data_IF_633150917721
#
_entry.id   IF_633150917721
#
_cell.length_a   1.000
_cell.length_b   1.000
_cell.length_c   1.000
_cell.angle_alpha   90.00
_cell.angle_beta   90.00
_cell.angle_gamma   90.00
#
_symmetry.space_group_name_H-M   'P 1'
#
loop_
_entity.id
_entity.type
_entity.pdbx_description
1 polymer ?
#
# COMPACT_ATOMS: atom_id res chain seq x y z
N UNK A 1 4.04 27.73 -0.23
CA UNK A 1 2.45 27.19 -0.19
C UNK A 1 2.48 26.09 1.00
N UNK A 2 1.89 26.69 2.02
CA UNK A 2 1.67 25.97 3.71
C UNK A 2 1.27 24.69 3.17
N UNK A 3 0.13 24.47 2.47
CA UNK A 3 -0.76 23.14 2.09
C UNK A 3 -1.21 22.72 0.85
N UNK A 4 -1.53 21.32 0.36
CA UNK A 4 -1.69 21.18 -0.89
C UNK A 4 -2.75 20.35 0.23
N UNK A 5 -4.11 20.12 -0.08
CA UNK A 5 -5.02 19.60 0.26
C UNK A 5 -5.18 18.46 -0.82
N UNK A 6 -5.24 17.14 -0.75
CA UNK A 6 -5.33 16.20 -2.34
C UNK A 6 -6.99 15.22 -1.78
N UNK A 7 -7.89 15.54 -2.65
CA UNK A 7 -9.32 15.09 -2.44
C UNK A 7 -9.70 13.81 -3.34
N UNK A 8 -9.43 12.89 -3.76
CA UNK A 8 -9.53 12.00 -4.77
C UNK A 8 -10.90 11.40 -4.31
N UNK A 9 -12.35 11.26 -5.83
CA UNK A 9 -13.47 11.89 -5.41
C UNK A 9 -13.64 10.36 -6.58
N UNK A 10 -15.15 9.93 -6.19
CA UNK A 10 -15.62 9.31 -7.50
C UNK A 10 -17.14 9.24 -6.99
N UNK A 11 -18.10 9.82 -7.87
CA UNK A 11 -19.72 10.39 -7.28
C UNK A 11 -19.71 10.95 -6.63
N UNK A 12 -19.43 12.28 -6.09
CA UNK A 12 -19.35 12.76 -5.17
C UNK A 12 -19.85 13.99 -4.97
N UNK A 13 -20.54 14.50 -6.28
CA UNK A 13 -21.25 16.02 -6.61
C UNK A 13 -22.12 16.78 -5.17
N UNK A 14 -22.73 15.81 -4.66
CA UNK A 14 -23.47 16.17 -3.45
C UNK A 14 -22.55 16.95 -2.63
N UNK A 15 -21.46 16.37 -1.91
CA UNK A 15 -21.00 16.88 -0.90
C UNK A 15 -19.33 17.69 -1.07
N UNK A 16 -19.23 17.90 -2.92
CA UNK A 16 -18.05 18.62 -3.08
C UNK A 16 -17.91 20.09 -2.58
N UNK A 17 -19.11 20.69 -2.24
CA UNK A 17 -19.31 22.29 -2.07
C UNK A 17 -19.21 22.67 -0.87
N UNK A 18 -19.89 21.62 -0.16
CA UNK A 18 -19.92 21.79 1.27
C UNK A 18 -18.38 21.71 1.98
N UNK A 19 -18.04 20.59 1.95
CA UNK A 19 -16.20 20.13 1.78
C UNK A 19 -15.40 21.17 1.67
N UNK A 20 -15.59 21.84 0.24
CA UNK A 20 -14.58 23.26 0.12
C UNK A 20 -14.65 23.96 0.73
N UNK A 21 -16.08 24.24 1.04
CA UNK A 21 -16.46 25.23 1.86
C UNK A 21 -16.22 25.69 3.46
N UNK A 22 -15.86 24.05 3.92
CA UNK A 22 -15.42 23.93 5.28
C UNK A 22 -14.00 23.89 5.02
N UNK A 23 -12.93 22.98 4.17
CA UNK A 23 -11.68 23.71 4.49
C UNK A 23 -10.62 24.89 4.31
N UNK A 24 -11.69 25.81 3.28
CA UNK A 24 -11.35 27.12 3.07
C UNK A 24 -11.85 28.38 4.13
N UNK A 25 -13.06 27.61 4.82
CA UNK A 25 -12.87 28.58 6.42
C UNK A 25 -11.95 28.02 7.13
N UNK A 26 -12.00 26.89 7.52
CA UNK A 26 -10.55 26.44 8.25
C UNK A 26 -9.35 26.63 7.75
N UNK A 27 -8.73 27.19 6.51
CA UNK A 27 -7.41 27.81 5.99
C UNK A 27 -7.31 29.05 6.17
N UNK A 28 -8.33 29.81 5.78
CA UNK A 28 -8.48 31.09 6.18
C UNK A 28 -8.90 31.35 7.72
N UNK A 29 -9.50 30.69 8.50
CA UNK A 29 -9.85 30.93 10.04
C UNK A 29 -7.63 31.02 10.88
N UNK A 30 -6.77 30.72 9.58
CA UNK A 30 -5.50 30.31 9.95
C UNK A 30 -4.46 30.68 9.51
N UNK A 31 -4.72 31.41 8.69
CA UNK A 31 -4.04 32.27 7.37
C UNK A 31 -3.23 31.38 7.01
N UNK A 32 -3.56 30.17 6.85
CA UNK A 32 -2.54 29.05 5.71
C UNK A 32 -2.74 29.74 4.34
N UNK A 33 -1.73 29.17 3.52
CA UNK A 33 -1.74 29.66 1.94
C UNK A 33 -1.83 28.18 1.51
N UNK A 34 -2.90 27.92 1.17
CA UNK A 34 -3.35 26.56 0.50
C UNK A 34 -4.11 26.21 -1.45
N UNK A 35 -4.12 25.17 -1.68
CA UNK A 35 -4.67 25.02 -2.76
C UNK A 35 -5.59 23.33 -1.81
N UNK A 36 -6.74 22.85 -2.90
CA UNK A 36 -7.63 22.31 -2.72
C UNK A 36 -6.91 21.37 -4.25
N UNK A 37 -6.88 20.16 -4.40
CA UNK A 37 -6.28 19.01 -5.62
C UNK A 37 -7.99 18.07 -5.53
N UNK A 38 -8.70 18.44 -6.40
CA UNK A 38 -9.83 17.33 -5.90
C UNK A 38 -9.27 16.49 -7.57
N UNK A 39 -8.82 15.26 -7.27
CA UNK A 39 -8.58 14.28 -8.30
C UNK A 39 -10.15 13.34 -8.77
N UNK A 40 -10.48 13.55 -9.90
CA UNK A 40 -11.95 13.11 -10.08
C UNK A 40 -11.42 11.39 -11.02
N UNK A 41 -11.80 10.28 -10.44
CA UNK A 41 -11.78 9.09 -10.56
C UNK A 41 -12.57 8.39 -11.22
N UNK A 42 -12.85 9.51 -12.49
CA UNK A 42 -13.67 8.95 -13.66
C UNK A 42 -15.36 8.99 -13.05
N UNK A 43 -15.88 9.93 -12.28
CA UNK A 43 -17.10 10.39 -12.07
C UNK A 43 -17.94 10.30 -13.13
N UNK A 44 -19.09 9.27 -13.25
CA UNK A 44 -20.40 9.61 -14.20
C UNK A 44 -21.46 10.47 -13.71
N UNK A 45 -21.70 11.30 -12.83
CA UNK A 45 -22.46 12.56 -11.70
C UNK A 45 -22.06 13.42 -12.66
N UNK A 46 -22.43 14.70 -11.82
CA UNK A 46 -22.13 16.01 -12.06
C UNK A 46 -21.04 16.32 -10.88
N UNK A 47 -19.97 15.55 -10.41
CA UNK A 47 -19.00 15.95 -9.83
C UNK A 47 -17.89 16.79 -10.43
N UNK A 48 -17.81 16.34 -11.69
CA UNK A 48 -16.72 17.28 -12.60
C UNK A 48 -16.91 18.62 -12.66
N UNK A 49 -18.70 18.44 -12.88
CA UNK A 49 -19.33 20.02 -13.21
C UNK A 49 -18.91 21.15 -12.39
N UNK A 50 -19.22 20.66 -10.41
CA UNK A 50 -19.29 21.24 -9.52
C UNK A 50 -17.60 21.61 -9.46
N UNK A 51 -16.33 20.55 -9.70
CA UNK A 51 -15.25 20.99 -9.52
C UNK A 51 -14.88 22.29 -10.29
N UNK A 52 -15.48 22.03 -11.55
CA UNK A 52 -15.00 23.27 -12.92
C UNK A 52 -15.22 24.50 -11.97
N UNK A 53 -16.43 24.41 -11.69
CA UNK A 53 -17.49 25.52 -10.77
C UNK A 53 -17.17 26.20 -9.77
N UNK A 54 -16.07 25.48 -9.10
CA UNK A 54 -15.28 25.94 -7.41
C UNK A 54 -14.43 26.43 -8.25
N UNK A 55 -13.06 25.73 -9.73
CA UNK A 55 -12.18 26.35 -9.54
C UNK A 55 -12.49 27.79 -10.57
N UNK A 56 -13.75 27.73 -11.02
CA UNK A 56 -13.70 29.30 -11.74
C UNK A 56 -13.60 30.49 -10.57
N UNK A 57 -14.49 30.26 -9.06
CA UNK A 57 -14.49 31.26 -8.01
C UNK A 57 -13.51 31.19 -7.39
N UNK A 58 -12.56 30.02 -7.21
CA UNK A 58 -11.58 29.83 -6.16
C UNK A 58 -10.10 29.58 -6.95
N UNK A 59 -9.42 30.71 -6.49
CA UNK A 59 -8.03 30.58 -7.34
C UNK A 59 -7.07 29.04 -6.98
N UNK A 60 -7.96 29.17 -5.42
CA UNK A 60 -7.36 27.16 -4.41
C UNK A 60 -7.47 25.93 -5.29
N UNK A 61 -8.47 25.91 -5.92
CA UNK A 61 -9.18 25.45 -6.30
C UNK A 61 -8.34 24.31 -7.87
N UNK A 62 -7.86 23.19 -8.04
CA UNK A 62 -7.61 22.63 -8.80
C UNK A 62 -8.10 21.21 -8.68
N UNK A 63 -8.40 20.88 -10.27
CA UNK A 63 -8.88 19.58 -10.73
C UNK A 63 -8.08 18.53 -11.81
N UNK A 64 -8.45 17.20 -11.66
CA UNK A 64 -7.42 15.99 -12.33
C UNK A 64 -9.05 15.57 -12.89
N UNK A 65 -9.28 15.33 -13.58
CA UNK A 65 -10.09 14.09 -14.06
C UNK A 65 -9.20 12.86 -14.57
N UNK A 66 -10.15 11.89 -14.69
CA UNK A 66 -9.56 10.28 -15.14
C UNK A 66 -10.92 10.22 -15.77
N UNK A 67 -10.27 9.65 -17.30
CA UNK A 67 -11.05 9.24 -18.34
C UNK A 67 -12.13 7.99 -18.13
N UNK A 68 -11.04 7.11 -17.22
CA UNK A 68 -12.37 6.37 -16.68
C UNK A 68 -11.79 5.63 -14.88
N UNK A 69 -12.52 5.36 -13.86
CA UNK A 69 -12.29 4.74 -12.95
C UNK A 69 -11.20 3.97 -12.77
N UNK A 70 -9.86 4.62 -12.34
CA UNK A 70 -8.63 3.80 -11.91
C UNK A 70 -8.36 2.82 -10.67
N UNK A 71 -8.88 3.93 -9.61
CA UNK A 71 -9.19 3.79 -8.26
C UNK A 71 -8.36 4.53 -7.57
N UNK A 72 -8.84 4.79 -6.16
CA UNK A 72 -8.21 5.78 -5.17
C UNK A 72 -6.74 6.00 -5.05
N UNK A 73 -5.93 4.75 -5.51
CA UNK A 73 -4.32 4.66 -5.44
C UNK A 73 -4.05 5.56 -6.25
N UNK A 74 -4.00 5.43 -7.93
CA UNK A 74 -3.82 6.36 -9.30
C UNK A 74 -4.07 7.94 -8.60
N UNK A 75 -5.44 7.84 -8.04
CA UNK A 75 -5.72 9.59 -8.22
C UNK A 75 -5.14 10.36 -6.78
N UNK A 76 -4.87 9.75 -5.43
CA UNK A 76 -3.61 9.78 -4.43
C UNK A 76 -2.50 10.46 -5.33
N UNK A 77 -1.68 9.24 -6.07
CA UNK A 77 -0.47 9.11 -7.22
C UNK A 77 -0.42 10.87 -7.76
N UNK A 78 -1.84 10.83 -8.66
CA UNK A 78 -1.26 12.21 -9.48
C UNK A 78 -1.52 13.47 -9.02
N UNK A 79 -2.43 13.66 -7.69
CA UNK A 79 -2.61 14.69 -6.51
C UNK A 79 -1.19 14.77 -5.76
N UNK A 80 -0.25 13.96 -5.60
CA UNK A 80 0.79 13.95 -5.33
C UNK A 80 2.10 14.23 -5.75
N UNK A 81 1.72 14.52 -7.31
CA UNK A 81 2.84 14.68 -8.33
C UNK A 81 2.27 15.99 -8.43
N UNK A 82 1.22 16.72 -8.27
CA UNK A 82 0.61 18.05 -8.63
C UNK A 82 0.46 19.36 -6.98
N UNK A 83 1.06 18.24 -6.37
CA UNK A 83 0.83 18.99 -4.79
C UNK A 83 1.92 19.82 -4.41
N UNK A 84 1.98 21.15 -4.41
CA UNK A 84 3.01 22.09 -4.06
C UNK A 84 3.06 22.85 -2.83
N UNK A 85 2.16 22.64 -1.81
CA UNK A 85 2.48 22.92 -0.97
C UNK A 85 3.56 22.30 0.42
N UNK A 86 4.24 22.54 1.16
CA UNK A 86 5.19 21.96 1.89
C UNK A 86 4.70 21.04 2.74
N UNK A 87 3.17 20.88 3.44
CA UNK A 87 2.71 19.87 3.67
C UNK A 87 1.65 19.12 3.25
N UNK A 88 1.88 18.10 2.49
CA UNK A 88 0.21 17.40 1.51
C UNK A 88 -0.68 16.70 2.63
N UNK A 89 -1.96 17.01 2.43
CA UNK A 89 -2.68 16.23 3.37
C UNK A 89 -3.93 15.43 2.62
N UNK A 90 -4.22 14.12 2.74
CA UNK A 90 -5.37 13.45 2.17
C UNK A 90 -6.58 13.41 2.67
N UNK A 91 -7.31 13.77 2.37
CA UNK A 91 -9.12 13.24 3.07
C UNK A 91 -9.86 12.66 1.90
N UNK A 92 -10.95 12.30 3.17
CA UNK A 92 -11.71 11.74 1.67
C UNK A 92 -13.10 12.71 1.23
N UNK A 93 -13.68 12.45 0.07
CA UNK A 93 -14.41 13.51 -0.53
C UNK A 93 -15.99 13.89 0.82
N UNK A 94 -16.26 12.39 1.00
CA UNK A 94 -17.51 12.17 1.63
C UNK A 94 -18.22 12.37 3.59
N UNK A 95 -17.22 13.86 3.82
CA UNK A 95 -17.42 14.44 4.72
C UNK A 95 -17.42 13.45 6.04
N UNK A 96 -16.53 12.83 5.93
CA UNK A 96 -16.46 11.41 7.38
C UNK A 96 -15.19 12.19 8.25
N UNK A 97 -14.33 12.59 7.39
CA UNK A 97 -13.72 13.45 8.34
C UNK A 97 -13.40 14.64 8.41
N UNK A 98 -12.93 15.15 9.32
CA UNK A 98 -13.18 16.45 10.10
C UNK A 98 -11.77 17.70 9.03
N UNK A 99 -12.13 18.63 8.46
CA UNK A 99 -10.76 19.95 8.11
C UNK A 99 -10.62 20.39 9.24
N UNK A 100 -11.55 20.58 10.59
CA UNK A 100 -11.00 21.16 11.57
C UNK A 100 -9.48 20.31 12.24
N UNK A 101 -9.10 18.99 11.94
CA UNK A 101 -7.90 18.09 12.27
C UNK A 101 -6.57 19.26 11.30
N UNK A 102 -6.84 19.76 9.92
CA UNK A 102 -6.12 20.35 9.51
C UNK A 102 -4.69 20.67 10.62
N UNK A 103 -5.35 22.17 10.63
CA UNK A 103 -4.35 22.75 11.88
C UNK A 103 -2.97 22.03 12.12
N UNK A 104 -3.89 21.07 13.52
CA UNK A 104 -3.14 20.36 14.47
C UNK A 104 -2.04 19.38 13.44
N UNK A 105 -2.68 18.43 12.46
CA UNK A 105 -1.94 17.59 11.40
C UNK A 105 -0.45 18.56 10.77
N UNK A 106 -1.10 19.83 10.52
CA UNK A 106 0.08 20.78 9.97
C UNK A 106 0.99 20.89 11.29
N UNK A 107 1.13 21.43 12.49
CA UNK A 107 2.07 21.63 13.40
C UNK A 107 2.62 20.83 13.87
N UNK A 108 2.11 19.43 13.64
CA UNK A 108 2.91 17.68 14.21
C UNK A 108 3.92 17.77 13.03
N UNK A 109 3.22 18.09 11.61
CA UNK A 109 4.78 18.17 10.58
C UNK A 109 5.48 18.78 10.77
N UNK A 110 4.99 20.13 11.02
CA UNK A 110 6.16 21.54 10.61
C UNK A 110 6.87 21.93 11.83
N UNK A 111 6.48 21.42 13.18
CA UNK A 111 6.88 22.06 14.88
C UNK A 111 7.40 20.79 15.23
N UNK A 112 6.96 19.47 15.18
CA UNK A 112 7.57 18.42 15.44
C UNK A 112 8.15 17.68 15.04
N UNK A 113 7.77 17.72 13.61
CA UNK A 113 9.28 17.44 12.73
C UNK A 113 8.66 15.79 12.37
N UNK A 114 7.19 15.47 12.29
CA UNK A 114 6.95 14.02 11.67
C UNK A 114 7.21 14.02 10.28
N UNK A 115 7.22 12.99 9.45
CA UNK A 115 7.59 12.66 8.57
C UNK A 115 6.35 12.40 7.79
N UNK A 116 5.00 11.80 8.72
CA UNK A 116 3.76 11.23 7.89
C UNK A 116 2.85 11.17 9.78
N UNK A 117 2.01 12.03 9.46
CA UNK A 117 1.24 11.75 10.79
C UNK A 117 -0.43 11.47 10.23
N UNK A 118 -0.59 10.02 10.40
CA UNK A 118 -1.89 9.12 9.94
C UNK A 118 -3.37 9.57 10.90
N UNK A 119 -4.34 10.08 10.45
CA UNK A 119 -5.11 9.98 11.57
C UNK A 119 -5.70 8.62 12.21
N UNK A 120 -6.41 8.76 13.72
CA UNK A 120 -7.08 7.81 13.83
C UNK A 120 -8.38 7.79 14.14
N UNK A 121 -9.20 7.14 13.79
CA UNK A 121 -10.86 6.92 14.69
C UNK A 121 -11.27 6.49 16.27
N UNK A 122 -11.34 7.64 16.95
CA UNK A 122 -11.13 6.82 18.31
C UNK A 122 -13.01 6.55 18.75
N UNK A 123 -13.31 6.95 17.65
CA UNK A 123 -14.82 6.51 18.06
C UNK A 123 -15.53 5.95 16.77
N UNK A 124 -15.22 4.54 16.57
CA UNK A 124 -15.75 3.59 16.15
C UNK A 124 -17.01 3.05 17.56
N UNK A 125 -17.88 2.99 16.81
CA UNK A 125 -19.37 2.92 17.81
C UNK A 125 -19.86 1.22 18.60
N UNK A 126 -19.62 1.77 19.74
CA UNK A 126 -19.55 0.08 20.60
C UNK A 126 -21.18 -0.46 19.44
N UNK A 127 -20.89 -0.84 18.34
CA UNK A 127 -22.23 -1.91 17.86
C UNK A 127 -21.89 -2.26 16.12
N UNK A 128 -20.34 -1.97 16.31
CA UNK A 128 -20.59 -2.64 14.39
C UNK A 128 -20.08 -4.13 14.80
N UNK A 129 -20.86 -4.87 13.74
CA UNK A 129 -20.68 -6.08 13.73
C UNK A 129 -19.31 -6.72 13.92
N UNK A 130 -19.30 -7.80 14.35
CA UNK A 130 -18.30 -8.80 14.80
C UNK A 130 -17.88 -9.11 13.80
N UNK A 131 -18.39 -9.19 12.55
CA UNK A 131 -17.96 -9.54 11.30
C UNK A 131 -17.40 -8.10 10.73
N UNK A 132 -17.47 -7.35 11.03
CA UNK A 132 -16.88 -6.25 10.17
C UNK A 132 -15.00 -5.75 11.63
N UNK A 133 -15.18 -5.95 12.50
CA UNK A 133 -14.17 -5.90 13.82
C UNK A 133 -13.23 -6.53 13.81
N UNK A 134 -13.55 -7.93 13.50
CA UNK A 134 -12.63 -8.90 13.74
C UNK A 134 -11.70 -8.74 12.26
N UNK A 135 -12.27 -9.00 11.28
CA UNK A 135 -11.21 -8.58 9.89
C UNK A 135 -10.11 -7.28 9.86
N UNK A 136 -10.79 -6.39 10.59
CA UNK A 136 -9.97 -5.16 10.74
C UNK A 136 -9.17 -4.98 11.68
N UNK A 137 -8.99 -5.86 12.86
CA UNK A 137 -8.33 -5.88 13.97
C UNK A 137 -6.93 -7.10 13.58
N UNK A 138 -7.46 -7.92 12.59
CA UNK A 138 -6.27 -8.89 12.48
C UNK A 138 -5.64 -8.56 10.83
N UNK A 139 -6.09 -7.77 10.41
CA UNK A 139 -5.47 -6.97 9.11
C UNK A 139 -4.25 -5.61 9.48
N UNK A 140 -5.20 -4.95 10.76
CA UNK A 140 -3.93 -3.85 11.50
C UNK A 140 -3.27 -4.88 11.99
N UNK A 141 -3.24 -5.63 12.79
CA UNK A 141 -2.10 -6.22 13.93
C UNK A 141 -1.17 -7.03 12.71
N UNK A 142 -1.25 -7.28 11.30
CA UNK A 142 -0.22 -7.87 10.36
C UNK A 142 0.09 -6.98 10.14
N UNK A 143 -0.27 -6.02 9.88
CA UNK A 143 0.39 -4.49 8.98
C UNK A 143 1.35 -4.11 10.07
N UNK A 144 0.84 -3.97 11.22
CA UNK A 144 1.80 -3.68 12.64
C UNK A 144 3.54 -4.35 12.36
N UNK A 145 3.04 -5.83 11.83
CA UNK A 145 4.23 -6.95 12.10
C UNK A 145 4.85 -6.50 10.82
N UNK A 146 4.01 -6.62 9.63
CA UNK A 146 4.91 -6.73 8.35
C UNK A 146 5.57 -5.23 7.97
N UNK A 147 4.91 -4.17 8.71
CA UNK A 147 5.47 -2.74 8.39
C UNK A 147 6.65 -2.46 9.27
N UNK A 148 6.45 -3.00 10.50
CA UNK A 148 7.49 -2.79 11.57
C UNK A 148 6.96 -1.28 12.05
N UNK A 149 5.88 -0.65 11.84
CA UNK A 149 5.06 0.45 12.55
C UNK A 149 4.41 0.22 13.53
N UNK A 150 4.85 0.21 15.06
CA UNK A 150 3.85 -0.26 15.94
C UNK A 150 2.93 0.67 16.39
N UNK A 151 3.55 1.74 16.08
CA UNK A 151 2.73 3.09 16.81
C UNK A 151 0.77 3.43 16.50
N UNK A 152 1.09 2.91 14.58
CA UNK A 152 -0.39 3.11 14.38
C UNK A 152 -1.53 1.77 14.60
N UNK A 153 -2.52 2.59 14.61
CA UNK A 153 -3.57 1.67 15.16
C UNK A 153 -4.63 1.54 14.31
N UNK A 154 -4.80 2.24 12.90
CA UNK A 154 -5.09 2.25 11.72
C UNK A 154 -4.63 2.57 10.53
N UNK A 155 -4.28 1.83 10.04
CA UNK A 155 -3.60 2.10 8.43
C UNK A 155 -4.66 2.54 7.62
N UNK A 156 -6.07 2.17 7.57
CA UNK A 156 -6.92 2.74 6.61
C UNK A 156 -7.83 4.09 6.42
N UNK A 157 -7.51 5.15 7.69
CA UNK A 157 -7.52 5.95 7.88
C UNK A 157 -7.35 6.93 6.35
N UNK A 158 -8.43 7.75 6.02
CA UNK A 158 -8.06 8.88 4.81
C UNK A 158 -7.18 10.12 5.04
N UNK A 159 -7.71 10.86 6.76
CA UNK A 159 -7.12 11.59 6.62
C UNK A 159 -5.40 11.19 7.12
N UNK A 160 -4.85 11.84 6.51
CA UNK A 160 -3.36 11.71 6.66
C UNK A 160 -2.36 12.90 6.26
N UNK A 161 -1.37 13.55 7.05
CA UNK A 161 -0.89 14.54 6.47
C UNK A 161 0.70 14.04 6.40
N UNK A 162 1.76 15.15 5.47
CA UNK A 162 2.80 14.31 4.86
C UNK A 162 3.82 15.70 4.30
N UNK A 163 4.92 15.33 4.83
CA UNK A 163 5.66 16.11 4.27
C UNK A 163 6.23 16.47 2.90
N UNK A 164 6.28 17.39 2.18
CA UNK A 164 5.70 17.23 0.55
C UNK A 164 6.97 16.44 -0.01
N UNK A 165 8.34 15.94 0.67
CA UNK A 165 9.24 15.25 -0.13
C UNK A 165 9.28 13.87 0.49
N UNK A 166 8.14 13.61 1.44
CA UNK A 166 7.53 12.08 1.53
C UNK A 166 6.87 11.37 0.00
N UNK A 167 5.53 12.32 -0.11
CA UNK A 167 5.03 12.05 -1.11
C UNK A 167 5.60 12.61 -2.91
N UNK A 168 6.58 12.93 -2.63
CA UNK A 168 7.52 13.52 -3.76
C UNK A 168 8.31 12.07 -4.21
N UNK A 169 8.83 10.84 -3.03
CA UNK A 169 9.50 10.03 -3.36
C UNK A 169 8.75 8.79 -3.02
N UNK A 170 7.84 8.69 -2.77
CA UNK A 170 6.75 7.67 -2.86
C UNK A 170 5.89 7.50 -4.22
N UNK A 171 6.06 5.84 -4.26
CA UNK A 171 5.05 5.35 -5.92
C UNK A 171 3.63 5.31 -5.02
N UNK A 172 2.34 5.26 -5.59
CA UNK A 172 1.42 4.69 -4.93
C UNK A 172 0.59 4.01 -5.67
N UNK A 173 0.71 2.84 -6.56
CA UNK A 173 -0.22 2.12 -7.30
C UNK A 173 -1.36 0.86 -6.49
N UNK A 174 -1.90 0.15 -7.81
CA UNK A 174 -2.93 -1.07 -7.40
C UNK A 174 -4.00 -0.39 -5.84
N UNK A 175 -4.01 -0.84 -4.78
CA UNK A 175 -4.23 -0.67 -4.11
C UNK A 175 -3.70 -0.58 -2.42
N UNK A 176 -2.05 -0.23 -2.86
CA UNK A 176 -1.63 0.97 -1.80
C UNK A 176 -1.30 2.08 -1.38
N UNK A 177 -2.75 2.46 -1.46
CA UNK A 177 -3.26 3.85 -0.42
C UNK A 177 -3.27 3.56 0.67
N UNK A 178 -3.15 2.16 1.47
CA UNK A 178 -3.75 2.07 2.50
C UNK A 178 -2.11 1.78 3.15
N UNK A 179 -1.02 1.51 2.83
CA UNK A 179 0.07 1.28 2.91
C UNK A 179 1.06 2.21 2.29
N UNK A 180 0.27 3.59 2.44
CA UNK A 180 1.07 4.82 2.33
C UNK A 180 2.20 5.17 3.56
N UNK A 181 2.25 4.59 4.50
CA UNK A 181 2.51 4.58 5.92
C UNK A 181 4.18 3.67 5.42
N UNK A 182 3.75 2.54 5.22
CA UNK A 182 4.82 1.43 5.04
C UNK A 182 5.86 2.16 3.74
N UNK A 183 5.28 2.26 2.69
CA UNK A 183 6.08 3.15 1.72
C UNK A 183 6.97 4.09 1.89
N UNK A 184 6.41 4.71 2.89
CA UNK A 184 7.07 5.96 3.25
C UNK A 184 8.25 5.20 4.25
N UNK A 185 8.08 4.45 4.89
CA UNK A 185 9.13 3.94 6.15
C UNK A 185 10.14 3.22 4.85
N UNK A 186 9.87 2.63 3.98
CA UNK A 186 10.82 1.79 3.07
C UNK A 186 11.86 2.95 2.27
N UNK A 187 11.09 4.17 2.07
CA UNK A 187 11.74 5.30 1.44
C UNK A 187 12.75 5.81 2.82
N UNK A 188 12.46 5.86 3.66
CA UNK A 188 13.74 6.39 4.38
C UNK A 188 13.12 7.11 5.63
N UNK A 189 11.38 7.08 5.77
CA UNK A 189 10.66 8.27 6.19
C UNK A 189 10.34 7.45 8.05
N UNK A 190 11.09 8.03 8.30
CA UNK A 190 11.44 6.61 9.73
C UNK A 190 10.09 7.27 10.81
N UNK A 191 9.57 8.67 11.07
CA UNK A 191 9.21 9.52 11.75
C UNK A 191 7.70 9.52 11.71
N UNK A 192 6.83 8.42 11.85
CA UNK A 192 6.22 8.08 11.67
C UNK A 192 4.79 8.21 12.67
N UNK A 193 3.79 9.34 12.79
CA UNK A 193 3.33 9.80 14.01
C UNK A 193 1.66 9.19 13.44
N UNK A 194 1.03 9.17 14.74
CA UNK A 194 -0.75 8.95 14.64
C UNK A 194 -1.12 9.86 15.72
N UNK A 195 -2.77 10.33 15.09
CA UNK A 195 -3.59 11.06 15.95
C UNK A 195 -4.73 10.68 15.68
N UNK A 196 -5.56 10.79 17.03
CA UNK A 196 -6.99 10.98 16.93
C UNK A 196 -7.60 11.97 16.32
N UNK A 197 -8.77 11.48 15.45
CA UNK A 197 -9.42 12.15 14.69
C UNK A 197 -10.88 11.97 14.74
N UNK A 198 -11.59 13.06 14.91
CA UNK A 198 -12.80 13.26 15.28
C UNK A 198 -13.59 12.64 13.30
N UNK A 199 -14.08 11.63 13.54
CA UNK A 199 -15.11 11.06 12.43
C UNK A 199 -16.39 11.32 12.65
N UNK A 200 -17.34 11.56 11.63
CA UNK A 200 -18.43 11.63 11.44
C UNK A 200 -19.23 10.66 10.66
N UNK A 201 -20.56 10.53 10.75
CA UNK A 201 -21.17 9.55 9.99
C UNK A 201 -21.19 10.09 8.44
N UNK A 202 -21.65 9.85 7.43
CA UNK A 202 -22.03 9.89 6.25
C UNK A 202 -23.02 10.60 5.68
N UNK A 203 -23.08 11.71 5.22
CA UNK A 203 -24.14 12.70 5.51
C UNK A 203 -24.97 11.94 3.70
N UNK A 204 -24.24 11.80 3.29
CA UNK A 204 -24.61 11.93 1.62
C UNK A 204 -24.03 10.54 0.60
N UNK A 205 -24.76 9.54 -0.05
CA UNK A 205 -24.35 9.14 -1.08
C UNK A 205 -24.65 7.10 -0.27
N UNK A 206 -24.33 6.51 -0.94
CA UNK A 206 -24.17 4.76 0.07
C UNK A 206 -22.31 4.54 -0.59
N UNK A 207 -22.30 4.02 0.84
CA UNK A 207 -21.02 3.13 1.12
C UNK A 207 -20.58 2.24 -0.42
N UNK A 208 -20.16 2.13 -1.37
CA UNK A 208 -19.45 1.76 -2.19
C UNK A 208 -18.81 0.43 -2.25
N UNK A 209 -18.32 0.30 -1.21
CA UNK A 209 -17.33 -1.02 -0.82
C UNK A 209 -17.93 -1.70 0.19
N UNK A 210 -18.94 -2.70 -0.15
CA UNK A 210 -19.14 -3.58 0.82
C UNK A 210 -19.28 -5.23 0.25
N UNK A 211 -18.11 -5.79 1.04
CA UNK A 211 -17.42 -7.41 0.71
C UNK A 211 -16.86 -8.09 1.06
N UNK A 212 -16.85 -9.59 0.74
CA UNK A 212 -15.66 -10.76 1.26
C UNK A 212 -14.14 -9.95 0.60
N UNK A 213 -14.36 -9.47 -0.22
CA UNK A 213 -13.71 -9.66 -1.85
C UNK A 213 -12.42 -8.34 -1.19
N UNK A 214 -13.16 -7.09 -0.27
CA UNK A 214 -12.15 -6.16 0.13
C UNK A 214 -10.56 -6.38 1.09
N UNK A 215 -11.60 -7.89 2.19
CA UNK A 215 -10.93 -8.63 2.91
C UNK A 215 -9.37 -9.54 1.97
N UNK A 216 -10.18 -10.09 1.19
CA UNK A 216 -8.98 -10.73 0.68
C UNK A 216 -7.97 -9.89 -0.31
N UNK A 217 -8.72 -8.88 -1.14
CA UNK A 217 -7.94 -8.20 -1.66
C UNK A 217 -6.28 -7.57 -1.08
N UNK A 218 -6.85 -6.91 -0.07
CA UNK A 218 -6.24 -6.46 1.40
C UNK A 218 -5.23 -7.26 1.98
N UNK A 219 -5.30 -8.05 2.24
CA UNK A 219 -4.69 -9.13 2.23
C UNK A 219 -3.67 -9.83 1.63
N UNK A 220 -3.92 -10.40 0.85
CA UNK A 220 -3.13 -10.44 -0.77
C UNK A 220 -2.24 -9.58 -1.19
N UNK A 221 -2.55 -7.93 -0.95
CA UNK A 221 -2.24 -6.74 -1.11
C UNK A 221 -0.31 -6.94 -0.15
N UNK A 222 -0.95 -6.84 1.30
CA UNK A 222 0.27 -7.47 2.47
C UNK A 222 0.61 -8.27 2.20
N UNK A 223 0.69 -9.69 1.43
CA UNK A 223 1.91 -10.31 1.10
C UNK A 223 2.58 -9.59 0.65
N UNK A 224 2.27 -9.03 -0.53
CA UNK A 224 2.99 -8.70 -2.00
C UNK A 224 3.72 -7.53 -1.04
N UNK A 225 3.28 -6.31 -0.72
CA UNK A 225 4.18 -5.62 0.46
C UNK A 225 5.55 -6.19 0.98
N UNK A 226 5.31 -7.32 1.50
CA UNK A 226 6.17 -7.84 2.58
C UNK A 226 7.11 -8.69 1.26
N UNK A 227 6.49 -9.46 0.44
CA UNK A 227 7.04 -9.93 -0.33
C UNK A 227 8.14 -9.03 -1.13
N UNK A 228 7.41 -8.03 -1.70
CA UNK A 228 8.27 -6.94 -2.73
C UNK A 228 9.45 -6.05 -1.57
N UNK A 229 9.21 -6.28 -0.32
CA UNK A 229 10.06 -4.73 0.31
C UNK A 229 11.22 -6.26 1.28
N UNK A 230 10.96 -7.52 1.37
CA UNK A 230 11.73 -7.61 1.98
C UNK A 230 12.67 -8.84 0.53
N UNK A 231 12.25 -8.61 -0.26
CA UNK A 231 13.16 -9.57 -1.04
C UNK A 231 12.95 -8.73 -2.56
N UNK A 232 12.38 -7.84 -3.15
CA UNK A 232 12.52 -7.39 -3.96
C UNK A 232 13.21 -6.43 -4.77
N UNK A 233 14.21 -6.43 -3.87
CA UNK A 233 15.56 -6.06 -4.35
C UNK A 233 16.86 -7.31 -4.26
N UNK A 234 16.72 -8.17 -4.27
CA UNK A 234 17.23 -9.46 -4.33
C UNK A 234 17.09 -11.10 -4.48
N UNK A 235 15.70 -11.00 -5.41
CA UNK A 235 14.75 -12.03 -5.62
C UNK A 235 15.99 -13.57 -5.55
N UNK A 236 16.65 -13.20 -6.40
CA UNK A 236 17.69 -14.42 -6.06
C UNK A 236 18.08 -14.99 -4.91
N UNK A 237 19.04 -14.23 -4.24
CA UNK A 237 19.25 -14.67 -2.73
C UNK A 237 17.87 -15.72 -1.97
N UNK A 238 16.88 -15.66 -1.99
CA UNK A 238 15.49 -16.11 -1.81
C UNK A 238 15.61 -17.79 -2.62
N UNK A 239 15.04 -17.05 -3.77
CA UNK A 239 14.38 -18.28 -4.48
C UNK A 239 15.65 -19.23 -4.87
N UNK A 240 16.80 -18.85 -5.56
CA UNK A 240 17.83 -19.22 -5.80
C UNK A 240 18.74 -20.63 -4.43
N UNK A 241 18.06 -19.82 -3.34
CA UNK A 241 19.17 -20.58 -2.32
C UNK A 241 18.07 -21.76 -2.14
N UNK A 242 16.76 -21.13 -2.33
CA UNK A 242 15.43 -22.37 -1.76
C UNK A 242 15.58 -23.36 -2.57
N UNK A 243 16.08 -22.73 -3.61
CA UNK A 243 15.51 -23.94 -5.15
C UNK A 243 16.61 -24.62 -5.08
N UNK A 244 18.09 -24.38 -4.99
CA UNK A 244 18.91 -24.63 -5.05
C UNK A 244 19.29 -26.03 -3.68
N UNK A 245 18.39 -25.60 -2.82
CA UNK A 245 18.24 -26.65 -1.56
C UNK A 245 17.56 -27.28 -1.60
N UNK A 246 16.57 -27.42 -2.26
CA UNK A 246 15.09 -28.09 -3.01
C UNK A 246 15.96 -29.63 -3.86
N UNK A 247 16.22 -28.68 -5.20
CA UNK A 247 16.76 -29.76 -5.78
C UNK A 247 18.15 -30.61 -5.52
N UNK A 248 19.16 -30.24 -4.06
CA UNK A 248 19.87 -31.30 -3.94
C UNK A 248 19.46 -31.64 -3.04
N UNK A 249 18.67 -31.85 -1.75
CA UNK A 249 17.89 -32.84 -1.26
C UNK A 249 17.32 -33.84 -2.40
N UNK A 250 16.57 -33.48 -2.91
CA UNK A 250 15.72 -34.29 -3.99
C UNK A 250 16.95 -35.13 -4.67
N UNK A 251 17.91 -34.43 -5.17
CA UNK A 251 18.74 -35.36 -6.12
C UNK A 251 19.77 -36.26 -4.86
N UNK A 252 19.92 -36.02 -3.86
CA UNK A 252 20.87 -36.84 -3.16
C UNK A 252 20.07 -38.07 -2.68
N UNK A 253 18.37 -37.67 -2.46
CA UNK A 253 17.22 -38.93 -2.15
C UNK A 253 17.54 -39.43 -3.20
N UNK A 254 17.40 -38.98 -4.50
CA UNK A 254 17.21 -39.99 -5.55
C UNK A 254 18.43 -40.79 -5.57
N UNK A 255 19.59 -40.35 -5.54
CA UNK A 255 20.71 -41.06 -5.97
C UNK A 255 20.94 -42.01 -4.76
N UNK A 256 20.40 -41.74 -3.84
CA UNK A 256 20.74 -43.32 -2.34
C UNK A 256 19.95 -44.27 -3.02
N UNK A 257 18.49 -43.91 -3.27
CA UNK A 257 17.73 -45.10 -3.96
C UNK A 257 18.03 -45.95 -4.88
N UNK A 258 18.71 -44.93 -6.39
CA UNK A 258 19.33 -45.51 -7.16
C UNK A 258 20.73 -46.24 -6.98
N UNK A 259 21.39 -45.83 -5.95
CA UNK A 259 22.49 -46.57 -5.45
C UNK A 259 22.22 -47.69 -4.64
N UNK A 260 21.31 -47.71 -3.72
CA UNK A 260 21.04 -48.54 -2.69
C UNK A 260 20.08 -50.01 -3.62
N UNK A 261 19.79 -49.63 -4.99
CA UNK A 261 18.82 -50.55 -6.08
C UNK A 261 20.59 -51.33 -6.87
N UNK A 262 21.43 -50.10 -7.09
CA UNK A 262 22.66 -50.84 -7.68
C UNK A 262 23.33 -51.60 -6.99
N UNK A 263 23.51 -51.72 -5.69
CA UNK A 263 23.71 -52.12 -4.69
C UNK A 263 23.52 -53.88 -4.66
N UNK A 264 22.01 -53.63 -4.71
CA UNK A 264 21.07 -54.69 -4.48
C UNK A 264 21.23 -55.96 -5.36
N UNK A 265 21.27 -55.52 -6.83
CA UNK A 265 21.03 -55.80 -7.66
C UNK A 265 22.85 -56.56 -8.45
N UNK A 266 23.70 -56.23 -7.88
CA UNK A 266 25.12 -56.16 -7.88
C UNK A 266 25.70 -57.71 -6.79
N UNK A 267 24.57 -58.03 -5.76
CA UNK A 267 24.98 -58.87 -4.38
C UNK A 267 23.15 -60.06 -4.82
N UNK A 268 22.86 -59.75 -5.88
CA UNK A 268 21.79 -61.04 -6.67
C UNK A 268 20.53 -60.88 -5.60
N UNK A 269 20.42 -59.92 -4.96
CA UNK A 269 19.12 -59.29 -3.15
C UNK A 269 17.98 -58.58 -4.97
N UNK A 270 16.73 -59.59 -4.86
CA UNK A 270 15.60 -58.90 -5.70
C UNK A 270 14.95 -58.07 -4.58
N UNK A 271 14.72 -56.97 -5.13
CA UNK A 271 14.26 -55.83 -4.91
C UNK A 271 13.13 -54.96 -5.62
N UNK A 272 12.28 -54.40 -5.05
CA UNK A 272 11.35 -53.43 -5.92
C UNK A 272 11.81 -52.78 -6.97
N UNK A 273 11.25 -52.15 -7.85
CA UNK A 273 11.40 -51.16 -9.01
C UNK A 273 11.68 -49.70 -8.11
N UNK A 274 12.52 -48.88 -8.36
CA UNK A 274 12.97 -47.63 -7.88
C UNK A 274 11.48 -46.85 -7.90
N UNK A 275 10.82 -47.09 -9.25
CA UNK A 275 9.48 -46.50 -9.42
C UNK A 275 8.62 -46.88 -8.61
N UNK A 276 7.80 -47.98 -7.97
CA UNK A 276 7.63 -48.48 -7.24
C UNK A 276 7.37 -47.85 -5.72
N UNK A 277 8.45 -46.55 -5.52
CA UNK A 277 8.79 -46.39 -4.30
C UNK A 277 8.13 -44.75 -4.40
N UNK A 278 7.47 -44.61 -3.57
CA UNK A 278 6.49 -43.44 -3.30
C UNK A 278 7.83 -42.11 -3.38
N UNK A 279 9.19 -43.06 -2.62
CA UNK A 279 10.17 -41.53 -2.08
C UNK A 279 11.03 -41.05 -3.32
N UNK A 280 10.95 -42.04 -4.26
CA UNK A 280 11.20 -42.06 -6.11
C UNK A 280 10.74 -40.20 -6.56
N UNK A 281 9.71 -40.50 -6.44
CA UNK A 281 8.44 -39.33 -6.84
C UNK A 281 8.83 -38.20 -5.95
N UNK A 282 8.79 -38.40 -4.76
CA UNK A 282 8.93 -37.49 -3.84
C UNK A 282 10.19 -36.56 -4.40
N UNK A 283 11.07 -37.31 -4.59
CA UNK A 283 12.79 -36.87 -4.75
C UNK A 283 12.17 -36.00 -5.96
N UNK A 284 11.80 -36.54 -7.10
CA UNK A 284 11.93 -35.76 -8.22
C UNK A 284 11.12 -34.61 -8.64
N UNK A 285 9.81 -34.62 -7.89
CA UNK A 285 9.34 -33.63 -7.57
C UNK A 285 9.97 -32.43 -6.88
N UNK A 286 11.14 -32.75 -6.05
CA UNK A 286 11.74 -31.73 -5.44
C UNK A 286 12.94 -30.99 -6.21
N UNK A 287 13.16 -31.70 -7.36
CA UNK A 287 13.97 -31.35 -7.87
C UNK A 287 13.74 -30.46 -9.00
N UNK A 288 12.49 -30.94 -9.37
CA UNK A 288 11.33 -30.00 -10.30
C UNK A 288 11.08 -28.65 -10.03
N UNK A 289 10.59 -29.08 -8.85
CA UNK A 289 10.36 -27.51 -8.04
C UNK A 289 11.12 -26.47 -7.67
N UNK A 290 12.41 -27.53 -7.15
CA UNK A 290 13.52 -26.82 -6.89
C UNK A 290 13.77 -25.89 -8.16
N UNK A 291 14.55 -26.55 -9.29
CA UNK A 291 14.35 -26.49 -10.34
C UNK A 291 13.42 -24.61 -10.89
N UNK A 292 12.27 -24.88 -10.78
CA UNK A 292 11.51 -23.75 -10.97
C UNK A 292 11.49 -22.90 -10.08
N UNK A 293 11.61 -22.84 -8.38
CA UNK A 293 11.98 -21.72 -7.59
C UNK A 293 13.19 -21.29 -8.18
N UNK A 294 14.46 -21.82 -8.48
CA UNK A 294 15.90 -21.36 -8.83
C UNK A 294 15.60 -20.34 -10.00
N UNK A 295 14.67 -20.59 -11.38
CA UNK A 295 14.52 -20.16 -12.51
C UNK A 295 13.34 -18.50 -11.84
N UNK A 296 12.48 -18.77 -11.34
CA UNK A 296 11.81 -17.85 -11.06
C UNK A 296 12.66 -16.46 -10.12
N UNK A 297 13.43 -17.25 -9.62
CA UNK A 297 14.69 -16.53 -9.05
C UNK A 297 15.40 -15.31 -9.26
N UNK A 298 16.10 -16.20 -10.07
CA UNK A 298 16.85 -15.80 -11.81
C UNK A 298 15.76 -14.74 -12.66
N UNK A 299 14.85 -14.97 -12.93
CA UNK A 299 14.05 -14.34 -13.88
C UNK A 299 13.38 -13.21 -13.04
N UNK A 300 13.44 -13.13 -11.72
CA UNK A 300 13.48 -12.02 -10.88
C UNK A 300 14.43 -11.30 -10.82
N UNK A 301 15.55 -11.63 -10.63
CA UNK A 301 16.60 -10.63 -10.46
C UNK A 301 17.20 -9.98 -11.73
N UNK A 302 16.65 -10.72 -13.12
CA UNK A 302 17.10 -9.66 -14.32
C UNK A 302 15.94 -8.59 -14.32
N UNK A 303 14.52 -8.88 -13.98
CA UNK A 303 13.28 -7.73 -14.06
C UNK A 303 14.14 -6.95 -12.74
N UNK A 304 14.62 -6.99 -12.07
CA UNK A 304 14.83 -6.02 -11.29
C UNK A 304 16.28 -5.28 -11.47
N UNK A 305 16.60 -5.86 -12.53
CA UNK A 305 18.18 -5.48 -12.99
C UNK A 305 17.66 -4.56 -14.43
N UNK A 306 16.71 -4.84 -15.27
CA UNK A 306 16.06 -3.92 -16.19
C UNK A 306 15.36 -3.05 -15.60
N UNK A 307 14.71 -2.51 -14.83
CA UNK A 307 13.90 -1.84 -14.26
C UNK A 307 14.89 -0.26 -14.47
N UNK A 308 14.42 0.94 -14.87
CA UNK A 308 14.92 1.90 -14.97
C UNK A 308 14.94 2.69 -13.92
N UNK A 309 14.35 2.18 -12.92
CA UNK A 309 14.62 2.72 -11.18
C UNK A 309 15.31 2.36 -10.18
N UNK A 310 16.01 1.33 -11.14
CA UNK A 310 17.54 0.44 -9.94
C UNK A 310 18.10 1.44 -9.17
N UNK A 311 18.76 2.84 -9.91
CA UNK A 311 19.63 3.52 -9.07
C UNK A 311 19.05 4.76 -9.14
N UNK A 312 17.80 4.94 -8.67
CA UNK A 312 17.09 5.99 -7.86
C UNK A 312 16.61 5.72 -6.47
N UNK A 313 18.04 6.52 -5.87
CA UNK A 313 18.56 6.52 -4.59
C UNK A 313 18.26 7.88 -3.99
N UNK A 314 17.24 7.71 -3.00
CA UNK A 314 16.70 8.75 -2.43
C UNK A 314 18.08 9.33 -1.45
N UNK A 315 18.99 10.59 -1.15
CA UNK A 315 19.87 11.75 -1.34
C UNK A 315 19.20 12.12 0.21
N UNK A 316 19.79 12.08 1.11
CA UNK A 316 19.17 13.33 1.99
C UNK A 316 20.00 14.54 2.16
N UNK A 317 21.19 14.52 2.15
CA UNK A 317 21.37 15.90 1.88
C UNK A 317 22.95 15.57 0.60
N UNK A 318 23.44 16.73 0.06
CA UNK A 318 24.35 17.21 -0.93
C UNK A 318 25.27 18.56 -0.25
N UNK A 319 26.66 17.91 0.02
CA UNK A 319 26.97 19.21 0.05
C UNK A 319 28.18 19.83 -0.98
#
# INVERSE_FOLDING_TARGET
>A
MDISVVVPLFNEEESLPELFAWIDRVMKSKGFTYEVIFVNDGSTDGSWKVIQELGAKHPEVRGIRFRRNYGKSPALYCGFKKAAGDVVITMDADLQDSPDEIPELYRMITEEGYDLVSGYKMNRKKGDPLSKTIPTKLFNATARKVSGIHNLHDFNCGLKAYRSNVVKNIEVYGEMHRYIPYLAKNAGFDKIGEKPVHHQARKFGKSKFMGWNRFFNGYLDLITLWFLSSFGRKPMHVFGFLGTLMFFIGFIAAFCLGADKLWCLANGIQQRLVTDSPYFYISLTMMIMGTQLFLAGFIGDLISRSSSNRNDYQIEQEI
#
